data_IF_228263068188
#
_entry.id   IF_228263068188
#
_cell.length_a   1.000
_cell.length_b   1.000
_cell.length_c   1.000
_cell.angle_alpha   90.00
_cell.angle_beta   90.00
_cell.angle_gamma   90.00
#
_symmetry.space_group_name_H-M   'P 1'
#
loop_
_entity.id
_entity.type
_entity.pdbx_description
1 polymer ?
#
# COMPACT_ATOMS: atom_id res chain seq x y z
N UNK A 1 25.21 1.92 16.41
CA UNK A 1 24.04 1.19 15.52
C UNK A 1 23.13 2.51 14.31
N UNK A 2 23.65 2.32 13.39
CA UNK A 2 22.99 3.40 12.58
C UNK A 2 21.25 3.43 11.82
N UNK A 3 20.85 3.94 12.34
CA UNK A 3 19.62 4.15 12.17
C UNK A 3 19.59 4.06 10.33
N UNK A 4 19.13 3.15 9.96
CA UNK A 4 18.85 2.82 8.55
C UNK A 4 17.75 3.69 8.20
N UNK A 5 18.62 5.04 7.54
CA UNK A 5 17.58 6.25 6.83
C UNK A 5 16.78 5.23 5.64
N UNK A 6 15.47 5.46 5.31
CA UNK A 6 15.02 5.14 3.92
C UNK A 6 15.38 5.89 2.75
N UNK A 7 16.06 5.68 1.98
CA UNK A 7 16.12 6.53 0.72
C UNK A 7 15.11 6.98 0.32
N UNK A 8 15.37 8.27 0.31
CA UNK A 8 14.27 9.13 -0.38
C UNK A 8 14.11 9.07 -2.03
N UNK A 9 15.04 8.78 -2.35
CA UNK A 9 15.12 9.11 -3.71
C UNK A 9 14.54 7.30 -4.18
N UNK A 10 14.84 6.40 -3.91
CA UNK A 10 13.78 5.28 -3.90
C UNK A 10 12.58 5.27 -3.75
N UNK A 11 11.84 6.43 -2.58
CA UNK A 11 10.57 6.78 -2.89
C UNK A 11 10.01 7.57 -3.83
N UNK A 12 11.10 8.29 -4.37
CA UNK A 12 10.00 8.99 -4.74
C UNK A 12 10.24 8.20 -6.56
N UNK A 13 11.17 7.44 -6.89
CA UNK A 13 11.01 6.35 -8.22
C UNK A 13 9.69 5.57 -7.65
N UNK A 14 9.60 5.43 -6.83
CA UNK A 14 8.43 4.30 -6.34
C UNK A 14 7.20 5.33 -6.93
N UNK A 15 7.18 6.41 -6.53
CA UNK A 15 5.78 7.51 -6.68
C UNK A 15 5.68 7.85 -7.94
N UNK A 16 7.10 8.10 -8.68
CA UNK A 16 6.67 8.08 -10.20
C UNK A 16 6.66 7.04 -10.77
N UNK A 17 6.79 5.74 -11.00
CA UNK A 17 6.37 4.64 -11.44
C UNK A 17 4.94 4.36 -11.27
N UNK A 18 4.28 4.51 -9.62
CA UNK A 18 2.97 4.25 -9.75
C UNK A 18 2.15 5.46 -10.48
N UNK A 19 2.64 6.52 -10.85
CA UNK A 19 2.01 8.05 -11.24
C UNK A 19 1.63 7.08 -12.92
N UNK A 20 2.76 6.48 -13.62
CA UNK A 20 3.10 6.00 -14.72
C UNK A 20 2.33 4.74 -15.02
N UNK A 21 2.26 3.80 -14.31
CA UNK A 21 1.53 3.02 -14.48
C UNK A 21 -0.50 3.20 -13.86
N UNK A 22 -0.51 4.83 -13.27
CA UNK A 22 -2.03 5.12 -13.38
C UNK A 22 -1.76 5.77 -14.70
N UNK A 23 -1.03 6.36 -15.22
CA UNK A 23 -1.18 7.22 -16.81
C UNK A 23 -1.43 6.25 -17.93
N UNK A 24 -1.08 4.58 -17.94
CA UNK A 24 -1.12 3.72 -18.75
C UNK A 24 -2.50 3.86 -18.61
N UNK A 25 -2.94 2.50 -17.23
CA UNK A 25 -4.14 2.64 -17.23
C UNK A 25 -5.68 3.32 -17.71
N UNK A 26 -5.33 4.57 -17.49
CA UNK A 26 -6.29 5.85 -17.69
C UNK A 26 -6.15 6.38 -18.99
N UNK A 27 -4.69 5.51 -19.86
CA UNK A 27 -4.71 6.33 -21.18
C UNK A 27 -4.42 7.25 -21.48
N UNK A 28 -3.90 8.07 -20.30
CA UNK A 28 -3.57 9.31 -20.42
C UNK A 28 -1.68 9.41 -21.19
N UNK A 29 -1.40 10.40 -21.53
CA UNK A 29 -0.59 10.39 -22.60
C UNK A 29 0.51 11.15 -21.89
N UNK A 30 0.59 11.31 -20.83
CA UNK A 30 1.55 11.92 -19.67
C UNK A 30 0.69 12.15 -18.25
N UNK A 31 2.30 11.63 -17.42
CA UNK A 31 1.73 12.10 -15.64
C UNK A 31 1.08 13.22 -15.34
N UNK A 32 1.74 14.24 -15.71
CA UNK A 32 0.78 15.53 -15.61
C UNK A 32 -1.05 15.34 -15.66
N UNK A 33 -1.29 14.80 -16.56
CA UNK A 33 -2.93 14.30 -16.51
C UNK A 33 -3.29 13.70 -15.28
N UNK A 34 -2.45 12.69 -15.08
CA UNK A 34 -3.14 11.64 -14.00
C UNK A 34 -2.99 12.28 -12.49
N UNK A 35 -1.86 13.18 -12.68
CA UNK A 35 -1.65 14.24 -11.37
C UNK A 35 -2.76 15.29 -11.79
N UNK A 36 -3.47 16.04 -12.63
CA UNK A 36 -4.12 16.68 -12.76
C UNK A 36 -6.00 15.67 -12.33
N UNK A 37 -5.74 15.02 -12.73
CA UNK A 37 -6.87 14.18 -12.54
C UNK A 37 -7.17 13.51 -10.72
N UNK A 38 -6.07 13.34 -10.21
CA UNK A 38 -5.81 13.26 -9.22
C UNK A 38 -6.40 14.46 -7.98
N UNK A 39 -5.92 15.59 -8.32
CA UNK A 39 -6.25 17.15 -7.97
C UNK A 39 -7.55 17.45 -8.30
N UNK A 40 -8.23 16.85 -8.77
CA UNK A 40 -9.83 16.76 -9.28
C UNK A 40 -10.64 16.21 -8.29
N UNK A 41 -10.31 14.72 -7.41
CA UNK A 41 -10.47 14.11 -6.75
C UNK A 41 -11.21 12.34 -7.65
N UNK A 42 -10.33 12.49 -8.63
CA UNK A 42 -11.34 11.44 -9.47
C UNK A 42 -10.72 10.34 -8.83
N UNK A 43 -11.83 9.07 -8.58
CA UNK A 43 -11.49 7.94 -7.69
C UNK A 43 -11.09 7.26 -8.56
N UNK A 44 -10.96 6.89 -9.69
CA UNK A 44 -10.51 5.97 -10.80
C UNK A 44 -9.10 6.27 -10.71
N UNK A 45 -8.68 7.63 -11.15
CA UNK A 45 -6.94 7.74 -11.18
C UNK A 45 -6.34 7.44 -9.92
N UNK A 46 -7.17 8.04 -8.55
CA UNK A 46 -6.20 7.21 -7.51
C UNK A 46 -6.63 5.62 -6.87
N UNK A 47 -7.46 5.33 -7.42
CA UNK A 47 -7.90 3.77 -7.58
C UNK A 47 -6.29 2.76 -8.53
N UNK A 48 -5.92 3.51 -9.72
CA UNK A 48 -5.06 3.04 -9.86
C UNK A 48 -3.46 3.62 -9.83
N UNK A 49 -3.19 4.58 -9.24
CA UNK A 49 -1.87 5.37 -8.69
C UNK A 49 -2.03 4.24 -7.08
N UNK A 50 -2.61 4.40 -6.59
CA UNK A 50 -2.76 3.43 -5.32
C UNK A 50 -2.47 1.92 -5.13
N UNK A 51 -2.94 1.01 -6.54
CA UNK A 51 -2.73 -0.34 -6.77
C UNK A 51 -0.79 0.14 -7.46
N UNK A 52 -0.55 0.72 -7.91
CA UNK A 52 0.73 1.17 -8.42
C UNK A 52 1.70 1.02 -7.69
N UNK A 53 1.46 2.01 -6.63
CA UNK A 53 2.10 2.48 -5.45
C UNK A 53 2.29 0.89 -4.18
N UNK A 54 1.07 0.68 -4.24
CA UNK A 54 1.24 -0.55 -3.72
C UNK A 54 1.76 -2.50 -4.15
N UNK A 55 2.12 -2.34 -5.44
CA UNK A 55 2.92 -3.27 -6.78
C UNK A 55 4.31 -2.72 -5.83
N UNK A 56 4.96 -1.54 -6.06
CA UNK A 56 6.33 -1.25 -6.23
C UNK A 56 6.68 -1.23 -4.27
N UNK A 57 6.00 -1.00 -3.67
CA UNK A 57 6.12 -0.70 -2.17
C UNK A 57 6.42 -2.88 -1.98
N UNK A 58 5.46 -3.73 -2.43
CA UNK A 58 5.57 -4.74 -2.34
C UNK A 58 6.47 -5.48 -2.99
N UNK A 59 7.63 -5.10 -4.09
CA UNK A 59 8.40 -5.22 -4.73
C UNK A 59 9.44 -4.89 -4.22
N UNK A 60 9.25 -3.41 -3.30
CA UNK A 60 10.71 -3.23 -2.32
C UNK A 60 10.78 -4.60 -1.03
N UNK A 61 9.77 -4.35 -0.76
CA UNK A 61 9.49 -5.28 0.58
C UNK A 61 9.91 -6.85 0.43
N UNK A 62 9.76 -7.63 -0.63
CA UNK A 62 10.32 -8.43 -1.05
C UNK A 62 11.33 -8.79 -1.22
N UNK A 63 11.93 -8.17 -2.39
CA UNK A 63 13.55 -7.67 -2.21
C UNK A 63 14.01 -7.35 -1.29
N UNK A 64 13.96 -6.68 0.37
CA UNK A 64 14.58 -6.18 1.04
C UNK A 64 14.70 -7.25 2.40
N UNK A 65 13.70 -8.15 2.20
CA UNK A 65 13.70 -9.09 3.38
C UNK A 65 13.15 -10.81 2.66
N UNK A 66 13.99 -11.95 2.26
CA UNK A 66 14.16 -12.86 2.40
C UNK A 66 13.18 -13.45 2.94
N UNK A 67 12.21 -13.50 4.51
CA UNK A 67 11.68 -13.89 4.87
C UNK A 67 10.33 -13.55 4.22
N UNK A 68 10.33 -12.72 3.61
CA UNK A 68 8.64 -11.87 3.31
C UNK A 68 8.27 -13.28 2.38
N UNK A 69 7.45 -13.73 2.29
CA UNK A 69 6.40 -14.74 1.44
C UNK A 69 5.62 -14.42 0.51
N UNK A 70 4.65 -13.66 0.41
CA UNK A 70 3.89 -12.72 -0.49
C UNK A 70 3.66 -11.65 0.38
N UNK A 71 2.88 -10.68 -0.67
CA UNK A 71 2.03 -9.06 -0.17
C UNK A 71 1.64 -9.33 -0.75
N UNK A 72 0.08 -8.58 -0.33
CA UNK A 72 -1.35 -8.65 -0.30
C UNK A 72 -2.01 -6.85 -0.27
N UNK A 73 -2.46 -6.31 -1.11
CA UNK A 73 -3.44 -5.23 -0.80
C UNK A 73 -5.07 -5.58 -0.53
N UNK A 74 -5.57 -4.73 0.27
CA UNK A 74 -6.89 -5.32 0.59
C UNK A 74 -7.71 -4.22 1.04
N UNK A 75 -9.18 -4.03 0.75
CA UNK A 75 -9.66 -3.10 1.23
C UNK A 75 -10.23 -3.20 2.25
N UNK A 76 -10.07 -2.23 3.81
CA UNK A 76 -10.29 -2.56 5.03
C UNK A 76 -12.04 -2.52 5.21
N UNK A 77 -12.75 -1.92 4.74
CA UNK A 77 -13.85 -2.45 4.70
C UNK A 77 -14.45 -3.33 4.04
N UNK A 78 -14.11 -4.44 3.51
CA UNK A 78 -14.74 -5.76 3.49
C UNK A 78 -13.88 -6.30 4.73
N UNK A 79 -12.66 -6.02 5.35
CA UNK A 79 -12.08 -7.26 6.41
C UNK A 79 -12.85 -6.81 7.74
N UNK A 80 -13.28 -5.29 8.38
CA UNK A 80 -14.06 -5.41 9.56
C UNK A 80 -15.04 -5.30 9.70
N UNK A 81 -15.97 -5.35 8.56
CA UNK A 81 -17.98 -6.33 8.15
C UNK A 81 -18.61 -5.72 9.91
N UNK A 82 -17.85 -4.43 10.12
CA UNK A 82 -18.04 -3.69 11.72
C UNK A 82 -18.31 -2.49 11.57
N UNK A 83 -19.25 -1.93 11.58
CA UNK A 83 -19.65 -0.40 12.19
C UNK A 83 -19.89 0.21 11.08
N UNK A 84 -21.19 0.63 11.06
CA UNK A 84 -21.87 1.61 10.49
C UNK A 84 -21.14 3.04 10.38
N UNK A 85 -19.59 3.15 10.19
CA UNK A 85 -19.86 4.60 9.47
C UNK A 85 -19.64 4.56 8.82
N UNK A 86 -20.66 5.09 8.22
CA UNK A 86 -20.76 5.51 6.75
C UNK A 86 -20.10 6.26 5.93
N UNK A 87 -18.60 5.80 5.82
CA UNK A 87 -17.91 5.96 4.69
C UNK A 87 -18.31 5.51 3.49
N UNK A 88 -18.79 6.46 2.27
CA UNK A 88 -18.94 6.09 0.94
C UNK A 88 -18.31 4.75 0.63
N UNK A 89 -19.37 3.79 -0.10
CA UNK A 89 -18.98 2.46 -0.60
C UNK A 89 -17.39 3.24 -1.35
N UNK A 90 -16.19 2.14 -1.06
CA UNK A 90 -15.39 2.75 -2.36
C UNK A 90 -14.06 3.54 -1.90
N UNK A 91 -13.96 4.10 -0.98
CA UNK A 91 -12.94 5.23 -0.25
C UNK A 91 -12.57 4.95 1.19
N UNK A 92 -11.29 4.59 0.51
CA UNK A 92 -9.88 4.17 2.10
C UNK A 92 -9.09 5.17 1.63
N UNK A 93 -8.87 5.84 2.56
CA UNK A 93 -7.82 6.80 2.38
C UNK A 93 -6.34 6.60 2.72
N UNK A 94 -6.23 4.98 2.71
CA UNK A 94 -5.15 4.24 3.05
C UNK A 94 -4.95 3.25 2.15
N UNK A 95 -3.27 2.56 1.86
CA UNK A 95 -3.14 2.10 0.92
C UNK A 95 -3.06 0.76 2.50
N UNK A 96 -3.89 -0.20 2.12
CA UNK A 96 -4.06 -1.23 3.12
C UNK A 96 -3.46 -2.97 3.00
N UNK A 97 -2.06 -3.00 3.32
CA UNK A 97 -1.04 -4.40 2.60
C UNK A 97 -0.91 -5.03 3.75
N UNK A 98 -0.88 -6.30 3.42
CA UNK A 98 -0.40 -7.90 4.40
C UNK A 98 0.84 -8.45 3.82
N UNK A 99 1.93 -7.95 4.68
CA UNK A 99 3.08 -8.76 4.17
C UNK A 99 3.13 -10.26 5.10
N UNK A 100 3.24 -11.16 4.01
CA UNK A 100 3.56 -12.50 5.03
C UNK A 100 4.54 -12.48 5.05
N UNK A 101 5.00 -13.55 6.18
CA UNK A 101 6.83 -13.48 6.70
C UNK A 101 6.65 -14.77 7.45
N UNK A 102 7.83 -15.71 7.37
CA UNK A 102 8.24 -16.62 8.21
C UNK A 102 7.91 -16.27 9.39
N UNK A 103 8.61 -15.30 9.72
CA UNK A 103 8.72 -14.88 11.31
C UNK A 103 8.46 -13.12 11.25
N UNK A 104 8.03 -12.34 12.31
CA UNK A 104 8.54 -11.16 12.41
C UNK A 104 9.65 -10.82 12.90
N UNK A 105 10.42 -9.23 12.20
CA UNK A 105 11.54 -9.21 12.66
C UNK A 105 11.70 -8.04 13.42
N UNK A 106 12.08 -7.62 14.31
CA UNK A 106 12.17 -6.00 14.49
C UNK A 106 12.89 -4.98 13.65
N UNK A 107 13.70 -5.35 12.84
CA UNK A 107 14.00 -4.87 11.58
C UNK A 107 12.83 -4.90 10.14
N UNK A 108 12.25 -6.03 10.24
CA UNK A 108 11.17 -5.57 9.12
C UNK A 108 10.53 -4.44 9.48
N UNK A 109 9.81 -4.47 11.01
CA UNK A 109 8.83 -3.53 11.53
C UNK A 109 9.57 -2.21 11.28
N UNK A 110 10.29 -2.00 11.59
CA UNK A 110 11.47 -1.00 11.82
C UNK A 110 11.17 -0.41 10.02
N UNK A 111 11.66 -0.93 8.77
CA UNK A 111 11.15 -1.14 7.93
C UNK A 111 10.28 -0.50 6.94
N UNK A 112 9.03 -0.84 7.87
CA UNK A 112 7.55 -0.53 7.09
C UNK A 112 6.94 0.57 7.60
N UNK A 113 7.90 1.09 8.96
CA UNK A 113 7.55 2.16 9.89
C UNK A 113 7.88 3.64 9.26
N UNK A 114 9.66 2.97 8.49
CA UNK A 114 10.01 4.20 8.11
C UNK A 114 9.54 4.09 6.16
N UNK A 115 8.95 2.95 5.85
CA UNK A 115 8.20 3.26 4.35
C UNK A 115 6.89 4.27 4.56
N UNK A 116 6.61 3.94 6.04
CA UNK A 116 4.83 4.30 5.98
C UNK A 116 5.21 6.14 6.46
N UNK A 117 6.34 6.03 6.79
CA UNK A 117 6.36 8.01 7.25
C UNK A 117 6.81 8.39 5.83
N UNK A 118 7.93 7.56 4.94
CA UNK A 118 8.33 8.02 3.54
C UNK A 118 7.36 8.32 2.63
N UNK A 119 5.88 7.48 2.60
CA UNK A 119 5.37 7.34 1.83
C UNK A 119 3.94 8.53 1.89
N UNK A 120 3.84 8.74 3.57
CA UNK A 120 2.98 10.07 3.67
C UNK A 120 3.61 11.20 3.58
N UNK A 121 4.97 11.45 3.65
CA UNK A 121 6.00 12.51 3.34
C UNK A 121 5.93 12.53 1.48
N UNK A 122 6.00 11.69 0.88
CA UNK A 122 5.96 12.15 -0.63
C UNK A 122 4.65 12.31 -1.25
N UNK A 123 3.48 11.75 -0.65
CA UNK A 123 2.64 12.15 -0.40
C UNK A 123 1.78 14.19 -0.45
N UNK A 124 2.84 14.13 0.88
CA UNK A 124 2.54 15.52 1.25
C UNK A 124 3.33 16.66 0.48
N UNK A 125 4.41 15.91 -1.01
CA UNK A 125 5.10 16.72 -1.51
C UNK A 125 3.70 17.10 -3.16
N UNK A 126 3.23 15.95 -3.18
CA UNK A 126 2.35 16.33 -4.30
C UNK A 126 1.23 17.53 -3.82
N UNK A 127 1.06 18.59 -5.10
CA UNK A 127 0.28 19.66 -5.13
C UNK A 127 -1.17 19.41 -5.06
N UNK A 128 -1.39 18.29 -4.60
CA UNK A 128 -2.89 17.93 -5.22
C UNK A 128 -3.39 17.78 -3.27
N UNK A 129 -4.33 18.59 -3.28
CA UNK A 129 -4.85 18.89 -1.79
C UNK A 129 -6.06 17.95 -1.44
N UNK A 130 -6.88 17.04 -2.60
CA UNK A 130 -7.66 15.78 -2.29
C UNK A 130 -6.71 14.64 -2.48
N UNK A 131 -5.74 14.83 -3.69
CA UNK A 131 -4.51 13.39 -3.30
C UNK A 131 -4.54 13.08 -2.44
N UNK A 132 -3.94 14.26 -1.46
CA UNK A 132 -3.25 13.74 -0.02
C UNK A 132 -4.20 13.58 0.74
N UNK A 133 -5.98 13.63 0.83
CA UNK A 133 -6.52 13.37 1.58
C UNK A 133 -7.36 11.52 0.98
N UNK A 134 -6.75 11.41 -0.18
CA UNK A 134 -6.91 10.14 -0.54
C UNK A 134 -5.56 8.88 -0.27
N UNK A 135 -4.67 9.64 0.02
CA UNK A 135 -3.60 8.52 0.27
C UNK A 135 -2.41 8.68 1.76
N UNK A 136 -3.38 9.28 2.17
CA UNK A 136 -2.58 9.86 3.74
C UNK A 136 -2.33 8.57 4.04
N UNK A 137 -2.20 7.38 4.24
CA UNK A 137 -1.28 6.69 5.09
C UNK A 137 -1.10 5.26 4.16
N UNK A 138 -0.17 4.72 4.51
CA UNK A 138 0.50 3.66 4.23
C UNK A 138 0.40 2.58 5.50
N UNK A 139 -0.77 1.43 5.46
CA UNK A 139 -0.87 0.68 6.65
C UNK A 139 -0.47 -0.49 6.18
N UNK A 140 0.92 -1.42 6.66
CA UNK A 140 0.75 -2.60 6.49
C UNK A 140 1.06 -3.33 7.40
N UNK A 141 0.49 -4.13 7.59
CA UNK A 141 -0.19 -5.51 8.41
C UNK A 141 1.62 -6.54 8.16
N UNK A 142 2.38 -6.84 9.38
CA UNK A 142 2.89 -7.96 9.32
C UNK A 142 2.67 -9.18 9.50
N UNK A 143 2.05 -10.05 9.19
CA UNK A 143 2.04 -11.33 9.66
C UNK A 143 2.45 -12.24 9.63
N UNK A 144 2.91 -13.36 10.45
CA UNK A 144 3.55 -14.45 10.22
C UNK A 144 3.26 -16.33 10.22
N UNK A 145 3.87 -17.41 9.76
CA UNK A 145 3.00 -18.43 9.76
C UNK A 145 2.64 -18.75 10.40
N UNK A 146 2.50 -18.50 11.92
CA UNK A 146 1.74 -19.11 13.17
C UNK A 146 -0.06 -17.70 13.09
N UNK A 147 0.33 -17.20 12.52
CA UNK A 147 -1.17 -16.35 12.78
C UNK A 147 -2.03 -16.44 11.65
N UNK A 148 -1.18 -16.99 10.38
CA UNK A 148 -2.20 -16.74 9.30
C UNK A 148 -2.58 -18.78 9.72
N UNK A 149 -1.49 -19.59 9.51
CA UNK A 149 -2.02 -21.07 10.26
C UNK A 149 -3.36 -20.85 11.23
N UNK A 150 -3.17 -20.56 12.61
CA UNK A 150 -4.07 -19.96 13.16
C UNK A 150 -5.16 -19.29 13.25
N UNK A 151 -5.29 -18.79 11.63
CA UNK A 151 -6.26 -17.75 11.56
C UNK A 151 -6.62 -16.68 12.20
N UNK A 152 -5.08 -16.42 13.10
CA UNK A 152 -5.45 -14.98 14.00
C UNK A 152 -4.91 -13.52 13.33
N UNK A 153 -6.10 -12.41 13.76
CA UNK A 153 -5.77 -11.46 12.99
C UNK A 153 -6.15 -11.16 11.83
N UNK A 154 -5.22 -10.42 11.36
CA UNK A 154 -5.26 -10.16 9.84
C UNK A 154 -4.45 -11.64 8.68
N UNK A 155 -3.78 -12.00 9.50
CA UNK A 155 -3.52 -13.78 8.69
C UNK A 155 -4.59 -14.25 8.76
N UNK A 156 -5.81 -14.50 8.97
CA UNK A 156 -7.26 -14.60 8.93
C UNK A 156 -7.66 -14.53 7.52
N UNK A 157 -7.09 -13.36 6.98
CA UNK A 157 -7.27 -13.09 5.42
C UNK A 157 -6.88 -13.33 4.70
N UNK A 158 -5.39 -13.90 4.90
CA UNK A 158 -4.43 -14.18 3.72
C UNK A 158 -5.09 -15.45 3.50
N UNK A 159 -6.13 -16.64 3.71
CA UNK A 159 -6.67 -17.39 3.76
C UNK A 159 -8.15 -17.71 3.43
N UNK A 160 -8.80 -16.14 3.43
CA UNK A 160 -10.12 -16.19 3.60
C UNK A 160 -10.59 -16.34 2.17
N UNK A 161 -11.93 -17.19 2.25
CA UNK A 161 -12.50 -17.57 1.01
C UNK A 161 -13.37 -16.67 0.90
N UNK A 162 -14.17 -15.53 1.44
CA UNK A 162 -15.01 -14.53 1.59
C UNK A 162 -14.60 -12.92 0.94
N UNK A 163 -13.46 -13.03 1.82
CA UNK A 163 -12.64 -11.69 1.58
C UNK A 163 -11.04 -12.04 1.33
N UNK A 164 -11.03 -11.91 -0.18
CA UNK A 164 -9.60 -12.25 -0.76
C UNK A 164 -8.95 -10.91 -1.00
N UNK A 165 -7.62 -10.69 -0.07
CA UNK A 165 -6.47 -9.93 -0.51
C UNK A 165 -6.07 -10.14 -1.85
N UNK A 166 -5.70 -9.21 -2.67
CA UNK A 166 -4.83 -9.07 -4.42
C UNK A 166 -3.77 -9.58 -3.85
N UNK A 167 -3.05 -10.26 -4.04
CA UNK A 167 -1.50 -10.58 -3.89
C UNK A 167 -0.80 -9.60 -5.45
N UNK A 168 0.04 -8.94 -5.24
CA UNK A 168 0.71 -8.13 -5.46
C UNK A 168 1.91 -8.38 -5.65
N UNK A 169 2.74 -9.13 -4.38
CA UNK A 169 3.87 -10.18 -5.10
C UNK A 169 4.05 -11.15 -4.18
N UNK A 170 4.77 -11.99 -4.73
CA UNK A 170 5.37 -13.18 -4.40
C UNK A 170 6.61 -13.70 -4.61
N UNK A 171 7.25 -14.71 -3.51
CA UNK A 171 8.76 -15.28 -3.72
C UNK A 171 8.58 -16.25 -4.64
#
# INVERSE_FOLDING_TARGET
MSAATFDTTKMKEMMRQALEFGAEKLGHGDVQRTLSALGRGDCVACDYVRYGLAQEIAEYLGSMDGSIKAVYTFEPEYATGVDGAVGRPGFSPAISMIAWVDRKSAALLSVVDMLTEAVAQEMRQLECPKANALCRRLDVKVVDDDEVQSRLGYGALVNSMYIRPLEVWHR
#
